data_IF_342131757004
#
_entry.id   IF_342131757004
#
_cell.length_a   1.000
_cell.length_b   1.000
_cell.length_c   1.000
_cell.angle_alpha   90.00
_cell.angle_beta   90.00
_cell.angle_gamma   90.00
#
_symmetry.space_group_name_H-M   'P 1'
#
loop_
_entity.id
_entity.type
_entity.pdbx_description
1 polymer ?
#
# COMPACT_ATOMS: atom_id res chain seq x y z
N UNK A 1 -30.41 -31.06 -9.07
CA UNK A 1 -30.35 -30.09 -7.44
C UNK A 1 -31.98 -29.35 -7.68
N UNK A 2 -32.82 -29.06 -6.32
CA UNK A 2 -34.04 -28.07 -6.38
C UNK A 2 -33.86 -27.05 -5.62
N UNK A 3 -33.16 -25.49 -5.40
CA UNK A 3 -33.04 -24.59 -4.46
C UNK A 3 -34.39 -24.16 -4.15
N UNK A 4 -34.46 -23.92 -2.76
CA UNK A 4 -35.37 -23.37 -1.83
C UNK A 4 -34.83 -22.17 -1.36
N UNK A 5 -34.85 -21.26 -1.88
CA UNK A 5 -34.96 -19.76 -1.66
C UNK A 5 -35.92 -18.96 -0.13
N UNK A 6 -35.72 -18.56 1.02
CA UNK A 6 -36.05 -17.74 1.63
C UNK A 6 -36.17 -16.17 1.31
N UNK A 7 -36.92 -15.56 1.10
CA UNK A 7 -36.45 -14.06 1.12
C UNK A 7 -35.81 -13.72 2.31
N UNK A 8 -35.00 -12.77 2.70
CA UNK A 8 -33.94 -12.75 3.29
C UNK A 8 -34.80 -11.22 3.99
N UNK A 9 -35.28 -11.64 5.77
CA UNK A 9 -35.75 -10.82 6.51
C UNK A 9 -35.13 -9.79 6.49
N UNK A 10 -34.13 -9.53 6.80
CA UNK A 10 -32.75 -8.92 7.97
C UNK A 10 -31.71 -9.48 7.85
N UNK A 11 -30.40 -9.18 7.67
CA UNK A 11 -29.07 -9.10 7.87
C UNK A 11 -28.24 -10.14 7.03
N UNK A 12 -28.38 -9.91 5.56
CA UNK A 12 -27.93 -10.55 4.75
C UNK A 12 -26.60 -9.71 4.13
N UNK A 13 -25.74 -10.67 3.45
CA UNK A 13 -24.56 -10.12 3.00
C UNK A 13 -24.79 -10.11 1.25
N UNK A 14 -24.53 -9.34 0.60
CA UNK A 14 -25.00 -9.62 -0.74
C UNK A 14 -23.39 -9.81 -1.44
N UNK A 15 -23.63 -11.43 -2.03
CA UNK A 15 -21.71 -11.62 -2.76
C UNK A 15 -22.08 -11.74 -4.38
N UNK A 16 -21.04 -11.26 -5.00
CA UNK A 16 -21.13 -11.10 -6.70
C UNK A 16 -20.91 -12.73 -6.82
N UNK A 17 -21.62 -12.56 -7.95
CA UNK A 17 -21.64 -14.03 -8.97
C UNK A 17 -20.22 -14.16 -9.81
N UNK A 18 -19.62 -13.18 -9.75
CA UNK A 18 -18.34 -13.42 -9.84
C UNK A 18 -17.22 -14.41 -9.24
N UNK A 19 -17.54 -13.94 -7.90
CA UNK A 19 -16.79 -15.10 -6.97
C UNK A 19 -17.22 -15.95 -6.85
N UNK A 20 -18.29 -16.45 -6.68
CA UNK A 20 -19.24 -17.91 -6.66
C UNK A 20 -18.75 -18.63 -8.19
N UNK A 21 -17.95 -17.94 -9.53
CA UNK A 21 -17.79 -18.43 -10.52
C UNK A 21 -16.67 -18.42 -10.80
N UNK A 22 -15.69 -17.69 -9.91
CA UNK A 22 -14.63 -17.84 -10.25
C UNK A 22 -13.65 -19.67 -9.77
N UNK A 23 -12.91 -19.83 -10.80
CA UNK A 23 -12.45 -21.65 -10.54
C UNK A 23 -11.22 -21.45 -10.11
N UNK A 24 -10.64 -20.41 -9.99
CA UNK A 24 -8.96 -20.08 -9.38
C UNK A 24 -8.88 -20.35 -8.10
N UNK A 25 -10.18 -19.95 -7.43
CA UNK A 25 -10.46 -20.09 -5.86
C UNK A 25 -11.19 -21.45 -5.08
N UNK A 26 -10.26 -22.12 -4.20
CA UNK A 26 -10.98 -22.91 -3.82
C UNK A 26 -12.28 -22.18 -2.88
N UNK A 27 -13.37 -23.85 -2.67
CA UNK A 27 -14.51 -23.52 -1.49
C UNK A 27 -14.31 -22.88 -0.18
N UNK A 28 -13.39 -23.66 0.16
CA UNK A 28 -12.54 -22.75 1.44
C UNK A 28 -12.24 -21.26 1.26
N UNK A 29 -11.66 -21.00 0.15
CA UNK A 29 -11.48 -19.58 0.20
C UNK A 29 -12.73 -18.64 -0.31
N UNK A 30 -13.57 -19.60 -0.38
CA UNK A 30 -15.07 -18.56 -0.95
C UNK A 30 -15.54 -18.21 0.15
N UNK A 31 -15.38 -19.35 1.08
CA UNK A 31 -16.63 -19.34 2.58
C UNK A 31 -15.60 -18.46 3.62
N UNK A 32 -13.94 -18.36 3.42
CA UNK A 32 -13.86 -16.99 4.39
C UNK A 32 -13.89 -15.96 4.02
N UNK A 33 -13.93 -15.40 2.38
CA UNK A 33 -14.16 -14.37 2.07
C UNK A 33 -15.66 -13.93 2.18
N UNK A 34 -16.40 -14.69 1.82
CA UNK A 34 -18.14 -14.82 2.30
C UNK A 34 -18.14 -13.94 3.67
N UNK A 35 -17.69 -14.71 4.78
CA UNK A 35 -17.72 -14.12 6.00
C UNK A 35 -17.01 -12.91 6.19
N UNK A 36 -15.89 -12.72 5.99
CA UNK A 36 -14.98 -11.29 6.03
C UNK A 36 -16.22 -9.79 5.34
N UNK A 37 -16.50 -10.62 3.94
CA UNK A 37 -17.66 -9.64 3.57
C UNK A 37 -18.83 -9.29 4.67
N UNK A 38 -18.58 -10.02 5.35
CA UNK A 38 -20.11 -10.05 6.25
C UNK A 38 -20.15 -9.13 7.54
N UNK A 39 -18.68 -9.04 7.56
CA UNK A 39 -18.03 -8.40 9.18
C UNK A 39 -18.12 -6.88 8.88
N UNK A 40 -18.37 -5.83 9.70
CA UNK A 40 -18.43 -4.60 9.68
C UNK A 40 -16.74 -4.24 9.25
N UNK A 41 -16.63 -3.04 8.73
CA UNK A 41 -15.61 -2.49 7.76
C UNK A 41 -14.83 -2.04 9.13
N UNK A 42 -14.11 -2.84 9.53
CA UNK A 42 -12.67 -2.24 10.88
C UNK A 42 -12.44 -3.53 11.73
N UNK A 43 -13.40 -4.60 11.83
CA UNK A 43 -12.83 -5.87 12.51
C UNK A 43 -12.00 -6.25 12.09
N UNK A 44 -10.67 -6.40 13.43
CA UNK A 44 -9.74 -6.90 13.11
C UNK A 44 -10.01 -8.69 12.98
N UNK A 45 -9.55 -9.47 12.01
CA UNK A 45 -9.88 -10.74 12.45
C UNK A 45 -7.83 -11.34 12.03
N UNK A 46 -8.22 -12.35 12.86
CA UNK A 46 -6.69 -13.30 12.84
C UNK A 46 -7.09 -14.97 12.25
N UNK A 47 -5.55 -15.22 11.60
CA UNK A 47 -5.73 -16.88 11.09
C UNK A 47 -6.40 -17.44 12.02
N UNK A 48 -6.18 -17.45 13.36
CA UNK A 48 -6.22 -18.16 14.27
C UNK A 48 -8.08 -18.10 14.71
N UNK A 49 -8.03 -17.03 14.55
CA UNK A 49 -9.79 -16.71 15.24
C UNK A 49 -10.44 -17.30 14.08
N UNK A 50 -10.08 -16.75 12.55
CA UNK A 50 -10.64 -17.68 11.39
C UNK A 50 -10.91 -19.29 11.04
N UNK A 51 -9.97 -19.89 12.16
CA UNK A 51 -9.41 -21.33 12.21
C UNK A 51 -10.87 -21.87 13.19
N UNK A 52 -10.45 -21.47 14.01
CA UNK A 52 -11.62 -21.65 15.52
C UNK A 52 -13.22 -21.24 15.42
N UNK A 53 -13.35 -20.35 14.92
CA UNK A 53 -14.92 -20.20 13.85
C UNK A 53 -15.44 -21.00 13.31
N UNK A 54 -14.84 -22.00 12.61
CA UNK A 54 -15.34 -22.84 11.37
C UNK A 54 -14.78 -24.39 11.74
N UNK A 55 -13.88 -24.38 12.58
CA UNK A 55 -13.63 -25.66 12.94
C UNK A 55 -12.46 -25.95 11.61
N UNK A 56 -11.76 -24.63 11.14
CA UNK A 56 -11.09 -25.12 9.97
C UNK A 56 -9.53 -25.45 10.42
N UNK A 57 -8.42 -25.99 9.74
CA UNK A 57 -7.38 -26.26 9.60
C UNK A 57 -6.55 -25.04 9.83
N UNK A 58 -5.56 -24.54 10.76
CA UNK A 58 -4.73 -23.34 10.36
C UNK A 58 -4.04 -23.01 9.05
N UNK A 59 -3.86 -24.21 8.52
CA UNK A 59 -2.95 -24.39 7.78
C UNK A 59 -4.03 -24.01 6.32
N UNK A 60 -5.33 -24.85 6.66
CA UNK A 60 -6.34 -24.52 5.21
C UNK A 60 -6.62 -23.05 5.04
N UNK A 61 -6.68 -22.43 6.32
CA UNK A 61 -7.34 -20.60 6.27
C UNK A 61 -6.15 -20.00 6.14
N UNK A 62 -4.83 -20.31 6.27
CA UNK A 62 -3.61 -20.10 5.84
C UNK A 62 -3.46 -19.93 4.40
N UNK A 63 -3.95 -21.07 3.70
CA UNK A 63 -3.92 -21.24 2.31
C UNK A 63 -5.22 -20.31 1.68
N UNK A 64 -5.99 -20.47 2.03
CA UNK A 64 -7.25 -20.08 1.63
C UNK A 64 -7.11 -18.44 1.70
N UNK A 65 -6.48 -17.63 2.12
CA UNK A 65 -6.02 -16.27 2.82
C UNK A 65 -5.02 -16.14 1.44
N UNK A 66 -3.97 -17.09 1.28
CA UNK A 66 -2.95 -16.68 0.35
C UNK A 66 -3.45 -17.37 -1.10
N UNK A 67 -4.52 -18.13 -1.37
CA UNK A 67 -5.73 -18.37 -2.56
C UNK A 67 -6.25 -16.83 -2.93
N UNK A 68 -6.70 -16.18 -1.73
CA UNK A 68 -7.95 -15.38 -1.78
C UNK A 68 -6.73 -13.85 -2.91
N UNK A 69 -5.16 -14.02 -1.97
CA UNK A 69 -4.17 -12.52 -2.41
C UNK A 69 -3.91 -12.65 -3.53
N UNK A 70 -3.78 -14.31 -4.12
CA UNK A 70 -3.24 -14.83 -5.49
C UNK A 70 -4.11 -14.10 -6.55
N UNK A 71 -5.69 -14.70 -5.85
CA UNK A 71 -6.99 -14.28 -7.09
C UNK A 71 -7.43 -12.46 -6.63
N UNK A 72 -6.52 -11.71 -5.98
CA UNK A 72 -7.04 -10.34 -6.16
C UNK A 72 -8.20 -10.23 -5.15
N UNK A 73 -8.80 -11.20 -4.41
CA UNK A 73 -10.19 -10.61 -3.35
C UNK A 73 -9.79 -10.22 -2.23
N UNK A 74 -7.92 -9.99 -1.69
CA UNK A 74 -7.55 -10.05 -0.50
C UNK A 74 -6.29 -9.32 -0.66
N UNK A 75 -6.33 -7.64 0.10
CA UNK A 75 -4.78 -7.37 -0.39
C UNK A 75 -4.76 -7.10 1.18
N UNK A 76 -2.94 -7.57 1.73
CA UNK A 76 -2.73 -7.05 3.00
C UNK A 76 -1.75 -5.79 2.37
N UNK A 77 -2.65 -4.66 3.76
CA UNK A 77 -2.14 -3.16 4.04
C UNK A 77 -1.83 -3.56 5.00
N UNK A 78 -0.04 -2.39 5.14
CA UNK A 78 0.43 -2.38 6.53
C UNK A 78 0.03 -1.27 6.81
N UNK A 79 -1.15 -1.00 7.83
CA UNK A 79 -1.55 0.23 8.80
C UNK A 79 -1.09 0.51 9.28
N UNK A 80 0.06 1.77 9.95
CA UNK A 80 0.42 1.78 10.72
C UNK A 80 -0.61 2.32 12.55
N UNK A 81 -0.53 1.88 13.41
CA UNK A 81 -1.12 2.32 14.38
C UNK A 81 -0.48 3.22 15.07
N UNK A 82 -1.04 5.13 14.41
CA UNK A 82 -0.16 6.59 14.53
C UNK A 82 -0.15 6.64 15.88
N UNK A 83 -0.49 6.04 17.47
CA UNK A 83 -0.03 5.70 18.42
C UNK A 83 0.92 4.96 19.31
N UNK A 84 1.29 4.01 18.20
CA UNK A 84 2.32 2.62 18.96
C UNK A 84 3.50 2.71 18.04
N UNK A 85 3.39 3.24 16.67
CA UNK A 85 4.66 2.95 15.56
C UNK A 85 4.34 1.51 15.25
N UNK A 86 3.42 0.87 15.61
CA UNK A 86 3.74 -0.73 15.61
C UNK A 86 2.78 -0.74 14.08
N UNK A 87 3.52 -1.61 13.11
CA UNK A 87 2.91 -1.83 11.31
C UNK A 87 2.08 -2.64 11.75
N UNK A 88 1.07 -3.22 11.74
CA UNK A 88 -0.53 -4.36 11.67
C UNK A 88 -0.43 -4.48 10.45
N UNK A 89 -0.34 -5.99 9.95
CA UNK A 89 -0.98 -6.19 8.54
C UNK A 89 -2.53 -6.48 8.58
N UNK A 90 -3.00 -5.20 7.93
CA UNK A 90 -4.48 -5.30 8.00
C UNK A 90 -4.89 -6.06 6.42
N UNK A 91 -6.33 -6.99 6.81
CA UNK A 91 -6.82 -7.07 5.21
C UNK A 91 -7.48 -6.22 4.75
N UNK A 92 -7.73 -5.51 3.62
CA UNK A 92 -8.84 -5.68 2.84
C UNK A 92 -9.24 -6.38 1.52
N UNK A 93 -10.28 -6.43 2.17
CA UNK A 93 -11.02 -7.04 1.76
C UNK A 93 -12.09 -6.34 0.08
N UNK A 94 -12.20 -7.12 -0.65
CA UNK A 94 -12.75 -7.29 -1.89
C UNK A 94 -14.08 -8.11 -2.20
N UNK A 95 -15.05 -7.55 -3.08
CA UNK A 95 -16.47 -8.16 -3.30
C UNK A 95 -16.31 -8.57 -4.70
N UNK A 96 -14.95 -8.17 -5.68
CA UNK A 96 -14.61 -8.06 -6.97
C UNK A 96 -13.43 -8.14 -7.10
N UNK A 97 -12.51 -8.81 -7.54
CA UNK A 97 -10.90 -9.53 -7.94
C UNK A 97 -10.83 -7.87 -8.28
N UNK A 98 -9.62 -7.42 -8.18
CA UNK A 98 -9.19 -5.42 -7.61
C UNK A 98 -8.18 -5.55 -8.93
N UNK A 99 -8.17 -4.94 -9.90
CA UNK A 99 -7.06 -4.98 -10.76
C UNK A 99 -5.90 -4.46 -10.09
N UNK A 100 -4.50 -5.15 -10.26
CA UNK A 100 -3.23 -4.33 -9.88
C UNK A 100 -2.90 -2.84 -10.21
N UNK A 101 -3.57 -1.90 -10.12
CA UNK A 101 -2.98 -0.38 -9.89
C UNK A 101 -1.79 -0.53 -9.02
N UNK A 102 -0.86 -1.23 -9.00
CA UNK A 102 0.39 -1.03 -8.65
C UNK A 102 0.29 -0.68 -6.93
N UNK A 103 0.38 -1.66 -5.90
CA UNK A 103 0.86 -1.78 -4.51
C UNK A 103 1.07 -0.45 -4.00
N UNK A 104 -0.05 0.15 -3.61
CA UNK A 104 -0.56 1.61 -2.96
C UNK A 104 -1.58 1.51 -2.90
N UNK A 105 -2.51 1.91 -1.63
CA UNK A 105 -3.67 2.04 -1.32
C UNK A 105 -4.17 1.45 -0.13
N UNK A 106 -4.19 2.28 1.22
CA UNK A 106 -4.88 2.17 2.18
C UNK A 106 -6.37 2.94 2.20
N UNK A 107 -7.26 2.70 2.78
CA UNK A 107 -8.54 2.69 2.21
C UNK A 107 -9.70 4.09 2.29
N UNK A 108 -10.44 3.55 1.03
CA UNK A 108 -11.27 4.64 1.08
C UNK A 108 -12.77 3.99 1.24
N UNK A 109 -13.40 5.06 2.34
CA UNK A 109 -14.75 5.31 2.55
C UNK A 109 -14.65 6.63 2.72
N UNK A 110 -16.00 7.11 1.49
CA UNK A 110 -17.22 8.12 1.94
C UNK A 110 -16.50 9.13 2.35
N UNK A 111 -16.81 10.08 1.52
CA UNK A 111 -17.58 11.61 0.83
C UNK A 111 -16.92 12.57 2.01
N UNK A 112 -16.83 13.37 2.33
CA UNK A 112 -17.32 15.07 1.57
C UNK A 112 -16.53 15.82 0.91
N UNK A 113 -17.02 15.78 -0.32
CA UNK A 113 -16.73 16.76 -1.71
C UNK A 113 -16.76 18.23 -0.82
N UNK A 114 -15.83 19.04 -0.60
CA UNK A 114 -14.98 20.35 -1.19
C UNK A 114 -14.27 21.04 -0.01
N UNK A 115 -12.58 19.91 -0.69
CA UNK A 115 -11.14 20.71 0.05
C UNK A 115 -9.98 19.71 -0.77
N UNK A 116 -10.56 18.58 -1.44
CA UNK A 116 -9.42 17.56 -1.60
C UNK A 116 -8.30 17.18 -2.78
N UNK A 117 -8.39 18.22 -3.63
CA UNK A 117 -7.51 18.11 -4.86
C UNK A 117 -6.04 18.52 -4.34
N UNK A 118 -6.03 19.22 -3.66
CA UNK A 118 -4.39 19.59 -3.23
C UNK A 118 -3.84 18.65 -1.77
N UNK A 119 -4.46 17.76 -1.07
CA UNK A 119 -4.46 16.73 -1.14
C UNK A 119 -4.07 15.76 -1.33
N UNK A 120 -4.75 15.41 -2.51
CA UNK A 120 -4.17 14.16 -3.60
C UNK A 120 -3.54 14.24 -4.37
N UNK A 121 -3.38 15.61 -4.79
CA UNK A 121 -1.30 15.94 -5.38
C UNK A 121 -0.39 16.39 -4.46
N UNK A 122 -0.68 16.43 -3.40
CA UNK A 122 0.37 16.46 -2.51
C UNK A 122 1.10 14.44 -1.65
N UNK A 123 -0.50 14.32 -1.64
CA UNK A 123 -0.40 12.96 -1.83
C UNK A 123 0.57 11.43 -2.82
N UNK A 124 0.19 12.22 -3.84
CA UNK A 124 0.46 11.46 -4.90
C UNK A 124 2.16 12.43 -5.23
N UNK A 125 2.30 13.47 -5.44
CA UNK A 125 3.86 14.16 -5.36
C UNK A 125 5.11 12.96 -4.06
N UNK A 126 4.22 12.91 -3.02
CA UNK A 126 5.27 12.08 -1.89
C UNK A 126 5.52 10.71 -2.34
N UNK A 127 4.25 10.21 -3.26
CA UNK A 127 4.64 8.79 -3.46
C UNK A 127 5.56 8.54 -5.00
N UNK A 128 5.51 9.73 -5.51
CA UNK A 128 6.49 9.98 -6.69
C UNK A 128 7.93 10.15 -6.24
N UNK A 129 8.26 10.95 -5.28
CA UNK A 129 9.23 11.44 -4.63
C UNK A 129 10.24 10.21 -3.83
N UNK A 130 9.11 9.05 -2.89
CA UNK A 130 9.47 7.92 -2.60
C UNK A 130 10.15 6.95 -3.87
N UNK A 131 9.53 6.69 -4.84
CA UNK A 131 9.38 6.01 -6.04
C UNK A 131 11.25 6.70 -6.17
N UNK A 132 11.53 7.52 -6.39
CA UNK A 132 12.89 8.59 -6.95
C UNK A 132 13.93 8.09 -6.06
N UNK A 133 13.97 8.27 -4.97
CA UNK A 133 14.31 7.83 -4.04
C UNK A 133 14.80 6.27 -3.54
N UNK A 134 13.80 5.37 -3.78
CA UNK A 134 14.04 3.91 -3.94
C UNK A 134 14.75 3.41 -5.35
N UNK A 135 14.76 4.32 -6.37
CA UNK A 135 15.47 4.32 -7.81
C UNK A 135 16.82 4.28 -7.46
N UNK A 136 17.90 5.41 -6.74
CA UNK A 136 18.73 5.60 -6.29
C UNK A 136 19.82 4.24 -5.86
N UNK A 137 18.93 3.30 -5.12
CA UNK A 137 19.76 2.12 -4.79
C UNK A 137 20.12 1.21 -5.82
N UNK A 138 19.16 1.05 -6.65
CA UNK A 138 19.68 0.73 -7.86
C UNK A 138 20.36 0.50 -8.83
N UNK A 139 20.86 1.88 -9.02
CA UNK A 139 21.55 2.33 -9.78
C UNK A 139 23.19 2.62 -9.04
N UNK A 140 23.20 3.37 -7.82
CA UNK A 140 24.30 3.59 -6.69
C UNK A 140 23.59 2.88 -5.75
N UNK A 141 24.75 1.03 -5.30
CA UNK A 141 24.26 0.40 -4.00
C UNK A 141 24.71 0.77 -2.95
N UNK A 142 25.39 1.69 -2.41
CA UNK A 142 25.66 2.79 -1.82
C UNK A 142 24.50 3.53 -1.35
N UNK A 143 23.55 3.91 -2.16
CA UNK A 143 22.47 4.85 -1.69
C UNK A 143 21.47 4.05 -1.21
N UNK A 144 21.55 2.64 -0.98
CA UNK A 144 20.43 1.74 -1.02
C UNK A 144 19.58 2.47 0.44
N UNK A 145 17.83 2.65 0.64
CA UNK A 145 17.61 3.30 1.36
C UNK A 145 16.21 1.69 1.88
N UNK A 146 15.84 1.77 3.09
CA UNK A 146 14.88 0.84 3.75
C UNK A 146 13.36 1.62 3.65
N UNK A 147 12.30 1.02 3.35
CA UNK A 147 11.10 1.72 3.14
C UNK A 147 10.61 2.96 4.36
N UNK A 148 10.62 2.63 5.64
CA UNK A 148 10.90 3.94 5.82
C UNK A 148 11.85 4.47 6.14
N UNK A 149 12.91 4.97 5.46
CA UNK A 149 13.63 6.02 5.48
C UNK A 149 13.43 6.85 3.47
N UNK A 150 12.99 5.91 2.97
CA UNK A 150 12.31 6.55 1.78
C UNK A 150 11.18 7.70 1.99
N UNK A 151 10.21 6.78 2.73
CA UNK A 151 8.83 7.86 3.26
C UNK A 151 9.42 8.90 3.79
N UNK A 152 9.95 9.17 4.99
CA UNK A 152 10.73 10.07 5.81
C UNK A 152 11.07 10.79 4.92
N UNK A 153 11.70 10.63 3.87
CA UNK A 153 12.50 11.60 2.96
C UNK A 153 12.45 12.47 1.56
N UNK A 154 10.87 11.58 1.49
CA UNK A 154 10.21 12.19 0.20
C UNK A 154 10.03 13.40 0.51
N UNK A 155 8.77 13.77 1.39
CA UNK A 155 8.76 15.47 1.57
C UNK A 155 10.01 16.14 1.01
N UNK A 156 10.96 16.01 1.71
CA UNK A 156 12.47 16.94 1.05
C UNK A 156 12.28 16.93 -0.24
N UNK A 157 11.99 16.20 -0.99
CA UNK A 157 12.34 15.67 -2.05
C UNK A 157 11.13 16.77 -3.65
N UNK A 158 9.62 16.41 -2.56
CA UNK A 158 8.70 17.30 -3.16
C UNK A 158 8.84 19.14 -2.66
N UNK A 159 9.65 19.28 -1.66
CA UNK A 159 10.18 20.71 -1.80
C UNK A 159 10.97 20.99 -2.46
N UNK A 160 11.96 20.01 -2.98
CA UNK A 160 12.91 20.70 -4.30
C UNK A 160 12.05 20.45 -5.53
N UNK A 161 11.12 19.86 -6.09
CA UNK A 161 10.12 19.73 -6.54
C UNK A 161 8.99 21.54 -7.00
N UNK A 162 8.73 21.59 -5.51
CA UNK A 162 8.24 23.07 -5.61
C UNK A 162 9.03 23.92 -5.91
N UNK A 163 10.44 24.01 -5.64
CA UNK A 163 11.10 24.92 -6.13
C UNK A 163 12.02 24.76 -7.50
N UNK A 164 10.88 24.01 -8.43
CA UNK A 164 11.08 23.89 -9.58
C UNK A 164 12.51 22.71 -10.45
N UNK A 165 13.40 21.97 -8.90
CA UNK A 165 13.88 20.83 -9.83
C UNK A 165 13.20 19.83 -10.62
N UNK A 166 13.81 19.31 -11.28
CA UNK A 166 13.38 18.17 -11.70
C UNK A 166 14.09 17.05 -11.48
N UNK A 167 13.48 16.02 -11.66
CA UNK A 167 13.54 14.53 -11.19
C UNK A 167 15.25 14.10 -11.08
N UNK A 168 15.85 14.59 -12.44
CA UNK A 168 16.74 14.54 -12.95
C UNK A 168 18.13 15.18 -12.46
N UNK A 169 17.42 16.17 -11.36
CA UNK A 169 18.14 17.22 -11.33
C UNK A 169 18.77 16.88 -9.58
N UNK A 170 17.41 16.20 -8.88
CA UNK A 170 17.55 16.17 -7.87
C UNK A 170 18.46 14.37 -7.30
N UNK A 171 18.13 13.67 -8.69
CA UNK A 171 18.84 12.63 -8.62
C UNK A 171 20.40 12.86 -8.87
N UNK A 172 20.81 14.09 -9.68
CA UNK A 172 22.32 14.04 -9.70
C UNK A 172 22.50 15.02 -8.56
N UNK A 173 22.30 16.10 -7.78
CA UNK A 173 22.62 16.24 -6.92
C UNK A 173 22.71 15.25 -5.74
N UNK A 174 22.06 14.06 -5.75
CA UNK A 174 21.83 13.47 -4.28
C UNK A 174 23.20 12.11 -4.75
N UNK A 175 23.66 11.90 -5.86
CA UNK A 175 24.84 11.00 -6.40
C UNK A 175 26.02 11.74 -6.64
N UNK A 176 26.36 13.20 -6.77
CA UNK A 176 27.18 13.84 -7.44
C UNK A 176 28.34 13.97 -6.42
N UNK A 177 29.23 13.42 -6.08
CA UNK A 177 30.46 13.78 -4.81
C UNK A 177 29.99 12.96 -4.07
N UNK A 178 29.75 11.05 -4.43
CA UNK A 178 29.42 10.83 -3.02
C UNK A 178 30.60 10.06 -2.52
N UNK A 179 30.69 10.38 -1.07
CA UNK A 179 31.94 9.93 -0.59
C UNK A 179 32.72 8.57 -0.40
N UNK A 180 33.91 8.19 -0.30
CA UNK A 180 34.15 6.48 -0.78
C UNK A 180 33.73 5.75 0.01
N UNK A 181 33.19 5.77 1.27
CA UNK A 181 32.65 5.11 1.97
C UNK A 181 31.04 6.46 2.65
N UNK A 182 30.05 5.07 2.45
CA UNK A 182 28.75 5.83 3.00
C UNK A 182 28.34 4.66 4.29
N UNK A 183 28.46 5.54 4.98
CA UNK A 183 28.15 4.84 6.76
C UNK A 183 26.91 4.70 6.71
N UNK A 184 26.11 5.92 6.25
CA UNK A 184 24.37 5.87 6.32
C UNK A 184 24.01 6.66 5.31
N UNK A 185 23.59 6.03 4.41
CA UNK A 185 22.75 6.43 3.49
C UNK A 185 21.82 7.25 3.54
N UNK A 186 20.99 6.84 4.47
CA UNK A 186 19.94 8.20 4.88
C UNK A 186 20.40 9.22 5.15
N UNK A 187 21.35 9.41 6.26
CA UNK A 187 21.51 10.60 6.83
C UNK A 187 22.05 11.03 5.43
N UNK A 188 23.24 10.66 4.45
CA UNK A 188 23.67 11.46 3.84
C UNK A 188 22.74 11.70 2.87
N UNK A 189 21.65 11.63 2.03
CA UNK A 189 20.63 11.78 1.66
C UNK A 189 19.83 12.64 2.13
N UNK A 190 19.57 13.02 3.85
CA UNK A 190 18.76 14.20 4.66
C UNK A 190 19.34 15.19 4.81
N UNK A 191 20.64 14.91 4.89
CA UNK A 191 22.27 16.23 4.72
C UNK A 191 21.96 16.68 3.55
N UNK A 192 21.95 16.35 2.33
CA UNK A 192 21.87 17.21 1.10
C UNK A 192 20.99 17.33 0.69
N UNK A 193 19.76 16.99 1.32
CA UNK A 193 18.24 17.57 0.75
C UNK A 193 17.97 18.59 1.89
N UNK A 194 18.33 18.81 2.74
CA UNK A 194 17.98 19.74 3.53
C UNK A 194 19.47 21.04 3.73
N UNK A 195 20.60 20.56 3.40
CA UNK A 195 21.72 21.46 3.30
C UNK A 195 22.21 21.74 1.74
N UNK A 196 22.05 21.02 0.69
CA UNK A 196 22.23 20.92 -0.52
C UNK A 196 21.63 21.32 -1.38
N UNK A 197 20.82 22.23 -1.36
CA UNK A 197 19.70 22.60 -2.23
C UNK A 197 20.21 23.20 -3.63
N UNK A 198 20.82 22.90 -4.97
CA UNK A 198 21.10 22.80 -6.23
C UNK A 198 20.35 24.57 -6.18
N UNK A 199 22.01 25.20 -6.44
CA UNK A 199 20.82 26.84 -7.09
C UNK A 199 20.56 26.12 -8.31
N UNK A 200 19.21 26.90 -8.66
CA UNK A 200 17.89 26.63 -9.56
C UNK A 200 19.18 26.62 -11.06
N UNK A 201 18.34 25.97 -11.84
CA UNK A 201 19.05 26.06 -13.56
C UNK A 201 19.04 27.76 -13.65
N UNK A 202 20.35 28.04 -14.42
CA UNK A 202 19.85 29.68 -14.93
C UNK A 202 19.02 28.54 -16.25
N UNK A 203 17.84 29.97 -16.26
CA UNK A 203 17.03 29.24 -17.72
C UNK A 203 17.96 29.60 -18.83
N UNK A 204 18.05 28.72 -19.49
CA UNK A 204 18.80 28.69 -20.77
C UNK A 204 17.82 29.44 -21.67
N UNK A 205 18.00 30.92 -21.87
CA UNK A 205 17.08 31.28 -22.79
C UNK A 205 16.86 30.59 -24.58
#
# INVERSE_FOLDING_TARGET
MRVHRTAPMRAFSALSHTLLSDRSISWCAVGVLAYLLSLPGATRVTVRALAEQRREGLGRIARALRELEESRYLRTVLRGDRETGQLVAVYEVFDTPYEDESRAGEPEKVRNLTSGESASSGHQRTVLAARLLGSLGITHPCLMLGASQVWRLAPLVVEWWDAGLSSAQVRAALTEGLPRRVHSPAALIENRLRHKHPAHPAVAA
#
